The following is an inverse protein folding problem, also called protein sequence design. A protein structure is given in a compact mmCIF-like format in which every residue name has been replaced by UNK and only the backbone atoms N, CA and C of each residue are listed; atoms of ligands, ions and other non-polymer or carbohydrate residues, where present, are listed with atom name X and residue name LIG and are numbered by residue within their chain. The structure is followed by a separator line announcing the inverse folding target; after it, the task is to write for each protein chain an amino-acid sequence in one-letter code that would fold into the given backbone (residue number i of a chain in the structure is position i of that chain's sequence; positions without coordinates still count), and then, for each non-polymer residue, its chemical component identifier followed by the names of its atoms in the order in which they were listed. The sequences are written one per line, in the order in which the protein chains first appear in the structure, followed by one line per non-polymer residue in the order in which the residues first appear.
data_IF_412625376891
#
_entry.id   IF_412625376891
#
_cell.length_a   1.000
_cell.length_b   1.000
_cell.length_c   1.000
_cell.angle_alpha   90.00
_cell.angle_beta   90.00
_cell.angle_gamma   90.00
#
_symmetry.space_group_name_H-M   'P 1'
#
loop_
_entity.id
_entity.type
_entity.pdbx_description
1 polymer ?
#
# COMPACT_ATOMS: atom_id res chain seq x y z
N UNK A 1 29.64 1.51 2.35
CA UNK A 1 28.21 0.52 2.94
C UNK A 1 27.03 1.34 2.90
N UNK A 2 26.01 1.07 2.24
CA UNK A 2 25.18 2.00 2.27
C UNK A 2 24.39 1.91 3.46
N UNK A 3 24.72 2.77 4.55
CA UNK A 3 23.30 2.81 5.52
C UNK A 3 21.88 3.23 4.99
N UNK A 4 21.30 1.63 4.39
CA UNK A 4 19.74 2.15 4.44
C UNK A 4 19.14 2.31 5.42
N UNK A 5 19.26 2.87 6.28
CA UNK A 5 18.73 2.96 7.68
C UNK A 5 18.38 1.51 8.68
N UNK A 6 18.91 0.99 8.50
CA UNK A 6 18.35 -0.60 9.02
C UNK A 6 19.60 -0.78 9.98
N UNK A 7 19.31 -0.97 11.16
CA UNK A 7 19.88 -1.62 12.48
C UNK A 7 19.60 -2.83 12.72
N UNK A 8 20.46 -3.47 13.34
CA UNK A 8 20.13 -5.31 13.74
C UNK A 8 19.36 -5.18 14.43
N UNK A 9 18.34 -5.90 15.08
CA UNK A 9 16.89 -5.97 15.78
C UNK A 9 17.62 -6.87 16.59
N UNK A 10 17.63 -8.07 15.99
CA UNK A 10 17.98 -9.45 16.78
C UNK A 10 18.46 -10.31 15.71
N UNK A 11 18.97 -11.56 16.37
CA UNK A 11 19.25 -12.69 15.30
C UNK A 11 18.87 -13.68 16.11
N UNK A 12 18.60 -14.69 14.94
CA UNK A 12 17.79 -16.08 15.86
C UNK A 12 18.38 -17.26 14.97
N UNK A 13 19.21 -17.99 15.06
CA UNK A 13 20.04 -18.83 14.78
C UNK A 13 20.67 -18.50 13.23
N UNK A 14 19.93 -19.08 12.17
CA UNK A 14 20.47 -18.40 10.85
C UNK A 14 19.65 -17.25 10.25
N UNK A 15 18.35 -17.06 11.09
CA UNK A 15 17.43 -15.44 10.63
C UNK A 15 17.89 -14.02 11.26
N UNK A 16 18.06 -12.86 10.63
CA UNK A 16 18.71 -11.93 11.54
C UNK A 16 17.76 -10.70 10.72
N UNK A 17 17.16 -10.12 12.13
CA UNK A 17 15.23 -9.02 12.16
C UNK A 17 16.67 -8.22 11.89
N UNK A 18 16.24 -6.88 11.06
CA UNK A 18 16.71 -5.69 11.24
C UNK A 18 15.19 -4.50 11.26
N UNK A 19 16.10 -3.58 11.79
CA UNK A 19 14.84 -2.68 12.26
C UNK A 19 15.27 -0.99 11.34
N UNK A 20 14.03 -0.57 11.21
CA UNK A 20 14.30 1.00 10.40
C UNK A 20 13.72 1.98 11.07
N UNK A 21 13.98 2.83 11.37
CA UNK A 21 13.29 3.60 12.45
C UNK A 21 11.55 4.12 11.69
N UNK A 22 12.02 4.50 10.68
CA UNK A 22 10.24 4.57 9.90
C UNK A 22 9.17 3.42 10.15
N UNK A 23 9.50 2.56 11.60
CA UNK A 23 8.46 1.80 11.84
C UNK A 23 8.75 0.64 10.99
N UNK A 24 9.78 0.19 9.96
CA UNK A 24 9.73 -0.97 9.02
C UNK A 24 10.47 -2.23 10.11
N UNK A 25 9.87 -3.47 9.95
CA UNK A 25 10.91 -4.72 10.67
C UNK A 25 11.13 -5.82 9.31
N UNK A 26 12.21 -5.94 8.84
CA UNK A 26 12.21 -6.90 8.33
C UNK A 26 13.16 -8.49 8.34
N UNK A 27 12.59 -9.23 8.55
CA UNK A 27 13.50 -10.55 8.45
C UNK A 27 14.22 -11.31 7.23
N UNK A 28 15.62 -11.51 7.35
CA UNK A 28 16.53 -12.04 6.54
C UNK A 28 16.94 -13.60 7.34
N UNK A 29 16.12 -14.69 6.28
CA UNK A 29 16.72 -15.92 6.23
C UNK A 29 17.96 -16.26 5.80
N UNK A 30 19.01 -16.80 6.61
CA UNK A 30 20.35 -17.31 5.52
C UNK A 30 20.11 -18.34 5.65
N UNK A 31 20.25 -19.26 4.13
CA UNK A 31 20.86 -20.81 4.18
C UNK A 31 21.79 -21.31 3.38
N UNK A 32 22.60 -22.01 3.38
CA UNK A 32 23.81 -22.81 2.45
C UNK A 32 24.33 -21.42 2.41
N UNK A 33 24.83 -20.38 2.84
CA UNK A 33 25.85 -18.73 2.66
C UNK A 33 25.28 -17.92 1.81
N UNK A 34 23.54 -18.05 1.50
CA UNK A 34 22.79 -17.12 0.81
C UNK A 34 21.74 -16.90 1.64
N UNK A 35 21.09 -15.63 1.37
CA UNK A 35 20.32 -15.09 1.55
C UNK A 35 18.81 -15.51 1.08
N UNK A 36 17.89 -16.62 1.79
CA UNK A 36 17.07 -17.44 0.91
C UNK A 36 15.77 -16.63 0.96
N UNK A 37 15.44 -15.83 2.14
CA UNK A 37 14.30 -14.97 2.08
C UNK A 37 14.57 -13.42 2.93
N UNK A 38 14.23 -12.50 2.11
CA UNK A 38 13.80 -11.75 2.83
C UNK A 38 12.83 -11.09 3.19
N UNK A 39 12.25 -10.72 3.92
CA UNK A 39 10.72 -10.55 3.67
C UNK A 39 10.03 -8.92 5.21
N UNK A 40 9.26 -8.18 4.64
CA UNK A 40 8.85 -7.23 5.92
C UNK A 40 8.22 -7.69 6.67
N UNK A 41 7.73 -7.94 8.06
CA UNK A 41 7.30 -8.52 8.86
C UNK A 41 6.66 -7.35 10.24
N UNK A 42 5.84 -7.70 11.03
CA UNK A 42 5.33 -7.07 11.77
C UNK A 42 6.99 -6.08 12.87
N UNK A 43 6.54 -4.87 13.57
CA UNK A 43 7.49 -4.09 13.99
C UNK A 43 7.60 -5.27 15.59
N UNK A 44 6.62 -6.03 16.00
CA UNK A 44 6.66 -6.91 16.92
C UNK A 44 7.81 -8.16 16.98
N UNK A 45 8.36 -8.46 15.79
CA UNK A 45 8.93 -9.53 15.92
C UNK A 45 10.38 -8.82 15.85
N UNK A 46 10.56 -7.83 15.60
CA UNK A 46 11.91 -6.91 15.86
C UNK A 46 11.69 -6.37 17.49
N UNK A 47 11.24 -7.26 18.16
CA UNK A 47 10.62 -6.21 19.62
C UNK A 47 10.63 -5.09 19.61
N UNK A 48 10.29 -3.97 19.10
CA UNK A 48 9.60 -3.31 18.92
C UNK A 48 7.96 -3.21 18.95
N UNK A 49 7.30 -2.24 19.77
CA UNK A 49 6.02 -1.97 19.90
C UNK A 49 6.08 -1.37 18.13
N UNK A 50 5.25 -1.97 17.35
CA UNK A 50 4.83 -1.24 15.96
C UNK A 50 3.95 0.09 16.83
N UNK A 51 3.81 1.18 16.86
CA UNK A 51 2.87 2.27 17.27
C UNK A 51 1.63 1.65 16.14
N UNK A 52 1.24 0.68 16.32
CA UNK A 52 0.12 0.22 15.59
C UNK A 52 -1.08 0.83 16.32
N UNK A 53 -2.03 1.40 15.04
CA UNK A 53 -3.27 1.27 14.84
C UNK A 53 -3.48 0.25 13.85
N UNK A 54 -4.58 -0.45 15.05
CA UNK A 54 -4.29 -2.13 14.78
C UNK A 54 -4.30 -2.41 13.38
N UNK A 55 -4.34 -4.05 13.26
CA UNK A 55 -4.87 -4.99 12.27
C UNK A 55 -5.58 -5.90 13.00
N UNK A 56 -6.11 -6.53 12.10
CA UNK A 56 -6.03 -8.28 11.99
C UNK A 56 -5.59 -8.99 10.84
N UNK A 57 -5.24 -10.24 10.65
CA UNK A 57 -4.55 -11.06 9.77
C UNK A 57 -5.37 -11.88 9.01
N UNK A 58 -5.27 -12.26 7.94
CA UNK A 58 -5.68 -13.38 6.80
C UNK A 58 -5.20 -13.71 5.70
N UNK A 59 -4.31 -14.79 5.14
CA UNK A 59 -3.64 -14.45 3.88
C UNK A 59 -5.04 -15.13 3.02
N UNK A 60 -5.18 -14.81 1.64
CA UNK A 60 -3.90 -15.80 0.89
C UNK A 60 -4.38 -14.79 -0.62
N UNK A 61 -3.24 -15.36 -1.39
CA UNK A 61 -2.75 -14.99 -2.80
C UNK A 61 -1.95 -13.79 -3.37
N UNK A 62 -1.05 -13.37 -3.97
CA UNK A 62 -0.13 -12.36 -4.80
C UNK A 62 -1.51 -11.77 -5.70
N UNK A 63 -1.96 -10.91 -4.84
CA UNK A 63 -2.36 -9.44 -5.33
C UNK A 63 -1.36 -8.64 -5.74
N UNK A 64 -0.45 -8.01 -6.83
CA UNK A 64 -0.05 -7.62 -7.37
C UNK A 64 -0.71 -5.71 -6.21
N UNK A 65 0.30 -5.79 -5.03
CA UNK A 65 0.07 -4.46 -4.42
C UNK A 65 1.04 -3.24 -5.15
N UNK A 66 0.32 -2.76 -5.55
CA UNK A 66 0.55 -1.21 -6.07
C UNK A 66 0.98 -0.93 -4.55
N UNK A 67 1.91 -1.11 -4.05
CA UNK A 67 2.54 -0.87 -2.50
C UNK A 67 2.34 0.15 -1.84
N UNK A 68 1.77 1.39 -2.66
CA UNK A 68 1.30 2.22 -1.93
C UNK A 68 0.32 3.01 -3.22
N UNK A 69 -1.14 3.13 -2.59
CA UNK A 69 -1.79 3.91 -3.52
C UNK A 69 -1.30 5.21 -3.58
N UNK A 70 -1.04 5.70 -4.71
CA UNK A 70 -0.28 7.03 -4.97
C UNK A 70 -1.32 8.39 -4.25
N UNK A 71 -0.81 9.41 -4.30
CA UNK A 71 -1.70 10.61 -3.40
C UNK A 71 -2.61 10.66 -4.01
N UNK A 72 -2.93 10.62 -5.21
CA UNK A 72 -4.04 10.95 -6.20
C UNK A 72 -5.11 10.07 -6.35
N UNK A 73 -4.41 8.62 -6.36
CA UNK A 73 -5.49 7.38 -6.42
C UNK A 73 -6.24 7.72 -4.66
N UNK A 74 -5.39 8.07 -4.03
CA UNK A 74 -5.97 8.51 -2.69
C UNK A 74 -7.33 9.40 -2.48
N UNK A 75 -6.57 10.40 -3.06
CA UNK A 75 -7.81 11.59 -3.05
C UNK A 75 -8.50 11.23 -3.84
N UNK A 76 -8.68 10.53 -5.47
CA UNK A 76 -9.86 10.24 -5.61
C UNK A 76 -10.65 9.35 -4.73
N UNK A 77 -10.44 8.04 -4.25
CA UNK A 77 -11.25 7.21 -3.11
C UNK A 77 -11.87 8.05 -2.03
N UNK A 78 -11.17 8.95 -1.86
CA UNK A 78 -12.31 9.95 -1.12
C UNK A 78 -13.02 11.04 -1.66
N UNK A 79 -12.90 11.60 -2.96
CA UNK A 79 -13.56 12.55 -3.50
C UNK A 79 -14.82 11.51 -3.92
N UNK A 80 -14.39 10.49 -3.94
CA UNK A 80 -15.70 9.69 -4.75
C UNK A 80 -16.55 8.90 -3.53
N UNK A 81 -15.87 8.90 -2.75
CA UNK A 81 -16.14 8.23 -1.54
C UNK A 81 -17.26 9.30 -0.69
N UNK A 82 -17.34 10.44 -0.76
CA UNK A 82 -17.68 11.65 -0.08
C UNK A 82 -19.03 11.77 -1.33
N UNK A 83 -18.75 11.60 -2.34
CA UNK A 83 -19.61 12.11 -3.90
C UNK A 83 -20.66 11.20 -3.33
N UNK A 84 -20.54 9.52 -3.23
CA UNK A 84 -21.51 8.83 -3.12
C UNK A 84 -21.85 8.27 -1.77
N UNK A 85 -21.64 8.60 -0.97
CA UNK A 85 -21.16 8.34 0.32
C UNK A 85 -21.35 7.05 1.19
N UNK A 86 -20.91 6.24 0.38
CA UNK A 86 -20.57 4.81 0.16
C UNK A 86 -19.13 4.41 0.48
N UNK A 87 -18.64 3.72 1.40
CA UNK A 87 -17.03 4.01 1.80
C UNK A 87 -16.57 2.33 1.62
N UNK A 88 -17.33 1.85 0.48
CA UNK A 88 -16.91 0.60 0.17
C UNK A 88 -16.09 1.25 -1.37
N UNK A 89 -15.26 1.98 -1.68
CA UNK A 89 -14.52 2.29 -2.71
C UNK A 89 -13.10 1.52 -3.02
N UNK A 90 -12.97 0.57 -4.20
CA UNK A 90 -11.66 -0.43 -4.54
C UNK A 90 -10.83 0.38 -5.48
N UNK A 91 -10.00 0.54 -5.91
CA UNK A 91 -9.40 0.79 -7.09
C UNK A 91 -9.08 0.17 -7.98
N UNK A 92 -9.81 0.48 -9.15
CA UNK A 92 -9.78 -0.44 -10.24
C UNK A 92 -7.93 0.01 -11.22
N UNK A 93 -7.45 -1.46 -11.31
CA UNK A 93 -6.70 -1.01 -11.92
C UNK A 93 -6.28 -1.03 -13.14
N UNK A 94 -6.00 0.75 -13.27
CA UNK A 94 -6.22 1.48 -14.75
C UNK A 94 -6.47 2.59 -13.98
N UNK A 95 -4.66 3.59 -14.46
CA UNK A 95 -4.75 5.00 -14.52
C UNK A 95 -4.03 5.68 -15.82
N UNK A 96 -5.20 6.15 -16.42
CA UNK A 96 -4.59 6.87 -17.70
C UNK A 96 -3.80 8.48 -17.48
N UNK A 97 -2.57 8.40 -17.65
CA UNK A 97 -2.06 9.85 -17.68
C UNK A 97 -1.94 10.61 -18.79
N UNK A 98 -2.96 11.44 -18.78
CA UNK A 98 -3.18 12.52 -20.11
C UNK A 98 -2.34 13.91 -19.72
N UNK A 99 -1.64 14.52 -20.45
CA UNK A 99 -0.64 15.73 -20.86
C UNK A 99 -1.53 17.23 -19.83
N UNK A 100 -2.73 16.86 -19.24
CA UNK A 100 -3.04 17.81 -18.64
C UNK A 100 -3.88 17.46 -17.23
N UNK A 101 -3.70 15.49 -17.47
CA UNK A 101 -4.42 15.38 -16.25
C UNK A 101 -4.08 13.63 -15.95
N UNK A 102 -4.01 13.16 -15.02
CA UNK A 102 -4.29 11.84 -14.66
C UNK A 102 -5.86 11.56 -14.84
N UNK A 103 -6.35 10.57 -15.01
CA UNK A 103 -7.40 9.99 -14.75
C UNK A 103 -7.38 8.44 -13.97
N UNK A 104 -7.74 8.34 -12.31
CA UNK A 104 -7.83 7.03 -12.10
C UNK A 104 -9.47 6.30 -12.15
N UNK A 105 -9.01 5.26 -12.45
CA UNK A 105 -10.31 4.45 -12.53
C UNK A 105 -10.74 3.41 -10.76
N UNK A 106 -12.20 3.86 -10.37
CA UNK A 106 -12.48 3.19 -8.97
C UNK A 106 -13.62 2.71 -9.21
N UNK A 107 -13.98 1.43 -8.33
CA UNK A 107 -15.48 0.92 -8.11
C UNK A 107 -15.97 1.14 -7.21
N UNK A 108 -16.87 1.63 -7.18
CA UNK A 108 -17.91 2.31 -5.68
C UNK A 108 -18.93 1.13 -5.53
N UNK A 109 -19.08 0.66 -4.23
CA UNK A 109 -20.53 -0.20 -3.85
C UNK A 109 -20.21 -1.55 -4.34
N UNK A 110 -21.78 -2.41 -3.88
CA UNK A 110 -21.42 -3.88 -4.51
C UNK A 110 -22.07 -4.00 -5.76
N UNK A 111 -22.40 -3.02 -6.42
CA UNK A 111 -22.16 -3.15 -8.25
C UNK A 111 -21.00 -2.72 -8.62
N UNK A 112 -20.01 -2.38 -7.59
CA UNK A 112 -18.51 -1.79 -8.26
C UNK A 112 -18.87 -0.93 -9.58
N UNK A 113 -19.79 0.39 -9.41
CA UNK A 113 -19.86 1.23 -10.36
C UNK A 113 -18.42 2.13 -10.48
N UNK A 114 -18.80 1.72 -11.96
CA UNK A 114 -17.15 2.33 -12.54
C UNK A 114 -17.72 4.38 -12.28
N UNK A 115 -16.51 4.75 -11.73
CA UNK A 115 -16.17 6.06 -11.75
C UNK A 115 -14.58 6.16 -12.50
N UNK A 116 -14.82 7.48 -13.10
CA UNK A 116 -13.23 7.82 -13.16
C UNK A 116 -13.36 9.50 -12.77
N UNK A 117 -11.98 9.63 -11.83
CA UNK A 117 -11.22 11.06 -11.43
C UNK A 117 -10.77 11.18 -11.97
N UNK A 118 -10.38 12.45 -12.54
CA UNK A 118 -8.89 13.53 -13.20
C UNK A 118 -8.95 14.17 -11.92
N UNK A 119 -7.18 13.45 -12.07
CA UNK A 119 -6.32 14.45 -10.93
C UNK A 119 -5.54 15.17 -11.44
N UNK A 120 -4.93 16.07 -10.69
CA UNK A 120 -4.00 17.26 -10.83
C UNK A 120 -3.01 17.13 -10.02
N UNK A 121 -1.73 16.87 -10.34
CA UNK A 121 -0.83 16.89 -8.93
C UNK A 121 -1.51 16.85 -7.06
N UNK A 122 -2.20 15.66 -7.00
CA UNK A 122 -2.90 15.65 -5.61
C UNK A 122 -4.22 16.21 -5.40
N UNK A 123 -4.81 16.88 -6.48
CA UNK A 123 -6.02 17.39 -6.02
C UNK A 123 -6.86 17.18 -7.48
N UNK A 124 -8.18 16.71 -6.93
CA UNK A 124 -9.28 16.33 -7.86
C UNK A 124 -9.51 17.34 -8.74
N UNK A 125 -9.53 17.17 -9.86
CA UNK A 125 -10.13 18.31 -10.90
C UNK A 125 -11.55 17.99 -11.29
N UNK A 126 -11.78 16.75 -11.17
CA UNK A 126 -13.34 16.30 -11.69
C UNK A 126 -13.83 15.13 -11.67
N UNK A 127 -14.80 14.25 -11.34
CA UNK A 127 -14.98 13.22 -10.70
C UNK A 127 -16.11 12.67 -11.59
N UNK A 128 -16.24 12.27 -12.63
CA UNK A 128 -17.57 11.85 -13.26
C UNK A 128 -17.94 10.12 -13.26
N UNK A 129 -19.10 10.01 -13.09
CA UNK A 129 -19.13 8.57 -12.89
C UNK A 129 -19.53 7.59 -14.74
N UNK A 130 -19.01 6.23 -14.73
CA UNK A 130 -19.16 6.17 -16.05
C UNK A 130 -20.08 5.04 -15.54
N UNK A 131 -21.12 4.74 -14.75
CA UNK A 131 -22.55 4.27 -15.14
C UNK A 131 -23.21 4.60 -16.01
N UNK A 132 -23.64 4.07 -17.20
CA UNK A 132 -24.35 4.65 -18.42
C UNK A 132 -25.65 3.11 -18.54
#
# INVERSE_FOLDING_TARGET
MNDRGYSPARTQGLTTYWWHPAGACVRVVTAQGRYKTVQSTAATDCGKSASTSAAPAAAPAATVSRATPTLDEQVCLQAVTAKTNNPDVVLLTGTETSQANTAVYVGVGPQHAKWRCLVSKGRVAEVMSMAN
#
